data_IF_012005988377
#
_entry.id   IF_012005988377
#
_cell.length_a   1.000
_cell.length_b   1.000
_cell.length_c   1.000
_cell.angle_alpha   90.00
_cell.angle_beta   90.00
_cell.angle_gamma   90.00
#
_symmetry.space_group_name_H-M   'P 1'
#
loop_
_entity.id
_entity.type
_entity.pdbx_description
1 polymer ?
#
# COMPACT_ATOMS: atom_id res chain seq x y z
N UNK A 1 3.87 -15.35 -7.74
CA UNK A 1 3.51 -14.14 -8.46
C UNK A 1 2.38 -13.38 -7.62
N UNK A 2 2.19 -12.29 -7.33
CA UNK A 2 0.74 -12.49 -6.51
C UNK A 2 -0.34 -12.40 -7.71
N UNK A 3 -0.33 -11.60 -8.62
CA UNK A 3 -1.13 -11.67 -9.53
C UNK A 3 -1.93 -12.85 -9.89
N UNK A 4 -0.86 -14.17 -10.06
CA UNK A 4 -1.44 -15.57 -10.16
C UNK A 4 -2.57 -15.93 -9.11
N UNK A 5 -2.13 -15.43 -7.75
CA UNK A 5 -2.86 -15.41 -7.09
C UNK A 5 -3.96 -14.70 -6.66
N UNK A 6 -4.09 -13.45 -7.07
CA UNK A 6 -5.10 -12.21 -7.39
C UNK A 6 -6.15 -13.41 -8.59
N UNK A 7 -5.55 -13.46 -9.72
CA UNK A 7 -6.39 -14.14 -10.67
C UNK A 7 -7.47 -15.19 -10.51
N UNK A 8 -6.96 -15.98 -9.40
CA UNK A 8 -7.52 -17.11 -8.44
C UNK A 8 -8.79 -16.63 -7.59
N UNK A 9 -8.90 -14.97 -7.34
CA UNK A 9 -9.67 -15.02 -6.50
C UNK A 9 -11.17 -14.29 -6.98
N UNK A 10 -12.25 -15.06 -6.84
CA UNK A 10 -13.78 -14.53 -7.11
C UNK A 10 -13.54 -12.92 -7.43
N UNK A 11 -14.56 -12.85 -7.90
CA UNK A 11 -14.56 -11.35 -8.57
C UNK A 11 -15.37 -10.27 -7.29
N UNK A 12 -16.28 -11.04 -6.68
CA UNK A 12 -16.78 -10.06 -5.65
C UNK A 12 -15.88 -10.17 -4.62
N UNK A 13 -14.71 -10.74 -4.01
CA UNK A 13 -13.75 -10.86 -3.19
C UNK A 13 -12.51 -10.24 -3.81
N UNK A 14 -12.15 -9.81 -5.10
CA UNK A 14 -11.47 -9.12 -5.42
C UNK A 14 -11.68 -7.28 -5.52
N UNK A 15 -12.87 -7.16 -5.70
CA UNK A 15 -13.58 -5.98 -5.44
C UNK A 15 -13.90 -5.45 -4.35
N UNK A 16 -14.04 -6.51 -3.26
CA UNK A 16 -14.11 -6.24 -1.50
C UNK A 16 -12.62 -5.71 -1.14
N UNK A 17 -11.35 -6.83 -1.58
CA UNK A 17 -10.16 -6.44 -1.20
C UNK A 17 -9.11 -4.86 -2.22
N UNK A 18 -9.96 -4.26 -3.16
CA UNK A 18 -9.61 -3.24 -3.53
C UNK A 18 -10.50 -1.86 -3.37
N UNK A 19 -11.30 -2.29 -2.21
CA UNK A 19 -12.13 -1.08 -1.20
C UNK A 19 -11.19 -0.16 -0.53
N UNK A 20 -10.62 1.15 -0.62
CA UNK A 20 -10.03 2.00 0.57
C UNK A 20 -11.10 2.17 1.18
N UNK A 21 -10.99 2.23 2.67
CA UNK A 21 -11.83 2.51 3.64
C UNK A 21 -11.10 3.32 4.55
N UNK A 22 -10.16 3.98 4.32
CA UNK A 22 -9.24 5.04 5.19
C UNK A 22 -9.81 5.95 4.99
N UNK A 23 -10.64 7.08 6.11
CA UNK A 23 -11.27 8.59 5.19
C UNK A 23 -9.90 9.01 5.26
N UNK A 24 -9.14 9.24 5.72
CA UNK A 24 -7.85 9.91 5.62
C UNK A 24 -7.08 9.97 4.35
N UNK A 25 -7.08 8.64 3.52
CA UNK A 25 -6.63 8.29 2.56
C UNK A 25 -7.56 8.99 1.54
N UNK A 26 -9.15 8.77 1.68
CA UNK A 26 -10.16 9.29 0.74
C UNK A 26 -9.66 10.91 1.26
N UNK A 27 -9.69 11.89 2.03
CA UNK A 27 -10.05 13.07 1.97
C UNK A 27 -8.53 13.50 1.50
N UNK A 28 -7.19 12.64 1.52
CA UNK A 28 -5.99 13.32 0.88
C UNK A 28 -6.24 13.48 -0.53
N UNK A 29 -6.23 12.32 -1.25
CA UNK A 29 -6.57 11.63 -2.54
C UNK A 29 -7.28 12.69 -3.35
N UNK A 30 -8.99 13.46 -2.44
CA UNK A 30 -9.69 14.26 -2.87
C UNK A 30 -9.11 15.72 -2.80
N UNK A 31 -8.48 15.75 -2.00
CA UNK A 31 -7.57 17.60 -1.76
C UNK A 31 -6.41 17.68 -2.63
N UNK A 32 -5.73 16.03 -3.27
CA UNK A 32 -4.64 15.95 -4.13
C UNK A 32 -5.75 16.57 -5.61
N UNK A 33 -6.55 15.38 -5.89
CA UNK A 33 -7.67 16.04 -7.05
C UNK A 33 -7.88 17.76 -6.84
N UNK A 34 -8.49 18.23 -6.42
CA UNK A 34 -8.62 19.52 -6.09
C UNK A 34 -7.62 20.61 -6.43
N UNK A 35 -6.49 20.04 -5.76
CA UNK A 35 -5.45 20.43 -6.04
C UNK A 35 -4.42 21.06 -7.79
N UNK A 36 -4.60 19.56 -8.15
CA UNK A 36 -3.98 19.19 -9.57
C UNK A 36 -5.64 19.98 -10.21
N UNK A 37 -6.77 19.64 -10.31
CA UNK A 37 -7.45 20.50 -10.78
C UNK A 37 -7.30 21.98 -11.00
N UNK A 38 -7.39 22.57 -9.84
CA UNK A 38 -7.07 24.23 -9.50
C UNK A 38 -5.80 24.56 -10.32
N UNK A 39 -4.54 24.04 -10.58
CA UNK A 39 -3.23 24.41 -11.12
C UNK A 39 -3.92 24.01 -12.74
N UNK A 40 -4.64 23.44 -13.07
CA UNK A 40 -4.96 23.29 -14.55
C UNK A 40 -5.55 24.08 -14.78
N UNK A 41 -6.65 24.37 -14.42
CA UNK A 41 -8.24 25.63 -14.53
C UNK A 41 -6.79 26.85 -14.58
N UNK A 42 -5.46 27.32 -13.63
CA UNK A 42 -4.50 28.23 -14.02
C UNK A 42 -4.14 27.98 -15.12
N UNK A 43 -3.61 26.72 -15.47
CA UNK A 43 -2.77 27.17 -16.73
C UNK A 43 -3.63 27.13 -17.68
N UNK A 44 -5.08 26.62 -18.09
CA UNK A 44 -5.86 26.75 -18.84
C UNK A 44 -6.14 28.43 -18.73
N UNK A 45 -6.02 29.54 -17.96
CA UNK A 45 -6.35 30.82 -18.25
C UNK A 45 -5.12 32.00 -18.83
N UNK A 46 -3.91 31.24 -18.79
CA UNK A 46 -3.26 31.46 -18.97
C UNK A 46 -2.64 31.38 -20.65
N UNK A 47 -3.37 30.19 -21.00
CA UNK A 47 -3.73 29.67 -22.53
C UNK A 47 -2.72 28.21 -23.06
N UNK A 48 -2.23 27.56 -21.95
CA UNK A 48 -1.51 26.83 -21.71
C UNK A 48 -2.21 25.04 -21.52
N UNK A 49 -2.24 24.47 -22.02
CA UNK A 49 -3.17 23.01 -21.74
C UNK A 49 -2.51 22.17 -21.68
N UNK A 50 -2.75 21.16 -20.96
CA UNK A 50 -2.07 20.08 -20.52
C UNK A 50 -2.07 18.91 -21.09
N UNK A 51 -0.59 18.23 -21.10
CA UNK A 51 -0.80 17.11 -22.27
C UNK A 51 -1.48 15.60 -21.85
N UNK A 52 -2.01 15.84 -20.80
CA UNK A 52 -2.87 14.36 -20.31
C UNK A 52 -4.21 15.03 -19.85
N UNK A 53 -5.52 14.51 -19.81
CA UNK A 53 -7.11 14.51 -19.40
C UNK A 53 -6.93 13.57 -18.30
N UNK A 54 -7.47 14.21 -17.08
CA UNK A 54 -7.74 13.46 -16.14
C UNK A 54 -8.89 12.14 -16.13
N UNK A 55 -9.41 12.23 -17.03
CA UNK A 55 -10.60 11.06 -17.63
C UNK A 55 -9.92 10.74 -18.92
N UNK A 56 -8.77 10.50 -19.06
CA UNK A 56 -8.76 9.79 -20.00
C UNK A 56 -8.48 8.39 -19.75
N UNK A 57 -9.19 7.33 -20.34
CA UNK A 57 -8.90 5.96 -19.56
C UNK A 57 -7.70 5.49 -20.69
N UNK A 58 -7.27 5.49 -21.23
CA UNK A 58 -5.82 5.03 -21.86
C UNK A 58 -4.94 5.46 -21.20
N UNK A 59 -4.52 6.56 -20.63
CA UNK A 59 -4.00 7.06 -19.91
C UNK A 59 -3.46 6.77 -18.91
N UNK A 60 -4.85 6.97 -17.86
CA UNK A 60 -5.00 6.77 -16.34
C UNK A 60 -6.13 5.96 -16.13
N UNK A 61 -6.19 4.90 -16.16
CA UNK A 61 -6.75 4.21 -16.15
C UNK A 61 -7.81 3.79 -14.90
N UNK A 62 -7.06 4.12 -13.45
CA UNK A 62 -7.39 3.94 -12.05
C UNK A 62 -7.81 5.05 -11.84
N UNK A 63 -7.47 6.41 -11.89
CA UNK A 63 -8.01 7.34 -11.68
C UNK A 63 -9.46 7.81 -12.71
N UNK A 64 -9.50 7.69 -14.09
CA UNK A 64 -11.03 7.73 -15.05
C UNK A 64 -12.38 6.85 -14.23
N UNK A 65 -11.32 5.40 -13.52
CA UNK A 65 -12.37 4.75 -12.99
C UNK A 65 -12.55 4.46 -11.63
N UNK A 66 -12.49 5.62 -10.81
CA UNK A 66 -12.26 5.74 -9.61
C UNK A 66 -13.74 6.51 -8.82
N UNK A 67 -14.37 6.07 -7.68
CA UNK A 67 -15.65 6.43 -7.59
C UNK A 67 -15.25 6.44 -6.23
N UNK A 68 -15.73 7.70 -5.60
CA UNK A 68 -15.64 7.75 -4.36
C UNK A 68 -17.21 8.04 -3.69
N UNK A 69 -17.26 6.98 -2.55
CA UNK A 69 -18.58 6.34 -2.09
C UNK A 69 -18.75 7.16 -0.62
N UNK A 70 -19.65 7.86 -0.45
CA UNK A 70 -19.78 8.21 0.85
C UNK A 70 -21.28 7.14 1.56
N UNK A 71 -21.08 6.54 2.63
CA UNK A 71 -21.74 5.49 3.40
C UNK A 71 -21.74 6.33 5.08
N UNK A 72 -22.98 6.28 5.60
CA UNK A 72 -23.32 6.61 6.51
C UNK A 72 -23.14 5.06 7.95
N UNK A 73 -22.02 5.10 8.74
CA UNK A 73 -21.96 3.55 9.52
C UNK A 73 -23.03 3.84 10.48
N UNK A 74 -22.92 5.42 11.23
CA UNK A 74 -24.06 5.57 12.22
C UNK A 74 -24.17 6.77 12.21
N UNK A 75 -25.12 7.18 12.44
CA UNK A 75 -26.33 8.64 12.80
C UNK A 75 -25.24 9.65 12.41
N UNK A 76 -23.88 9.79 12.93
CA UNK A 76 -22.89 10.59 13.38
C UNK A 76 -21.94 10.24 12.45
N UNK A 77 -21.31 9.36 11.85
CA UNK A 77 -19.94 9.21 11.32
C UNK A 77 -20.22 8.39 9.75
N UNK A 78 -19.79 9.44 8.29
CA UNK A 78 -19.38 9.43 7.48
C UNK A 78 -18.19 8.58 7.11
N UNK A 79 -18.59 7.76 6.55
CA UNK A 79 -17.30 6.76 6.01
C UNK A 79 -17.01 7.00 4.69
N UNK A 80 -15.87 7.87 4.41
CA UNK A 80 -15.62 7.56 2.64
C UNK A 80 -14.70 6.42 2.30
N UNK A 81 -15.42 6.08 1.25
CA UNK A 81 -14.71 5.01 1.15
C UNK A 81 -14.34 5.24 -0.50
N UNK A 82 -13.12 4.60 -1.31
CA UNK A 82 -13.55 4.61 -2.83
C UNK A 82 -13.13 3.13 -3.19
N UNK A 83 -13.70 3.17 -4.50
CA UNK A 83 -13.68 1.76 -5.14
C UNK A 83 -14.03 2.18 -6.73
N UNK A 84 -13.99 1.14 -7.37
CA UNK A 84 -13.85 0.87 -8.46
C UNK A 84 -15.15 0.22 -9.02
N UNK A 85 -15.16 0.41 -10.34
CA UNK A 85 -16.86 -0.71 -11.36
C UNK A 85 -15.86 -1.60 -11.20
N UNK A 86 -17.28 -2.70 -11.21
CA UNK A 86 -17.43 -4.23 -11.29
C UNK A 86 -16.64 -5.15 -12.77
N UNK A 87 -16.60 -3.94 -13.69
CA UNK A 87 -16.03 -4.12 -15.06
C UNK A 87 -14.03 -4.31 -14.65
N UNK A 88 -13.63 -3.47 -13.95
CA UNK A 88 -12.03 -4.15 -13.19
C UNK A 88 -11.99 -5.03 -12.46
N UNK A 89 -13.05 -5.85 -12.07
CA UNK A 89 -12.68 -6.75 -11.06
C UNK A 89 -13.36 -7.89 -11.93
N UNK A 90 -14.03 -7.75 -13.13
CA UNK A 90 -14.40 -9.42 -13.44
C UNK A 90 -13.91 -9.87 -14.28
N UNK A 91 -12.97 -9.13 -14.71
CA UNK A 91 -11.43 -9.56 -15.23
C UNK A 91 -10.16 -9.15 -14.62
N UNK A 92 -9.77 -10.48 -13.89
CA UNK A 92 -8.45 -10.24 -13.29
C UNK A 92 -7.21 -9.57 -14.16
N UNK A 93 -7.23 -9.69 -15.22
CA UNK A 93 -5.94 -9.13 -16.08
C UNK A 93 -6.01 -7.85 -16.09
N UNK A 94 -7.48 -7.04 -16.14
CA UNK A 94 -7.93 -5.77 -16.12
C UNK A 94 -7.09 -4.44 -15.42
N UNK A 95 -7.02 -5.30 -13.71
CA UNK A 95 -6.75 -4.24 -12.71
C UNK A 95 -4.85 -4.69 -12.79
N UNK A 96 -4.66 -5.70 -13.05
CA UNK A 96 -2.92 -6.13 -13.50
C UNK A 96 -2.34 -5.39 -13.98
N UNK A 97 -3.56 -4.65 -15.49
CA UNK A 97 -2.34 -4.30 -16.39
C UNK A 97 -2.39 -2.79 -16.37
N UNK A 98 -3.88 -2.21 -15.70
CA UNK A 98 -3.90 -0.57 -15.04
C UNK A 98 -2.82 -0.66 -14.14
N UNK A 99 -2.52 -1.01 -13.15
CA UNK A 99 -1.63 -1.15 -12.19
C UNK A 99 0.06 -1.49 -12.92
N UNK A 100 0.12 -1.95 -13.86
CA UNK A 100 1.66 -2.26 -14.27
C UNK A 100 1.82 -0.90 -15.69
N UNK A 101 0.76 -0.66 -16.17
CA UNK A 101 0.89 0.28 -17.10
C UNK A 101 1.24 1.57 -16.28
N UNK A 102 0.41 1.95 -15.08
CA UNK A 102 0.97 2.95 -14.52
C UNK A 102 2.09 3.12 -13.22
N UNK A 103 2.70 1.84 -13.05
CA UNK A 103 4.18 1.47 -12.61
C UNK A 103 5.08 0.95 -13.22
N UNK A 104 4.75 0.91 -14.53
CA UNK A 104 6.08 0.37 -15.60
C UNK A 104 6.35 -1.31 -14.83
N UNK A 105 7.42 -1.80 -15.22
CA UNK A 105 7.90 -2.41 -14.68
C UNK A 105 7.77 -3.13 -13.21
N UNK A 106 7.29 -3.83 -12.64
CA UNK A 106 6.85 -4.22 -11.23
C UNK A 106 8.03 -4.82 -10.66
N UNK A 107 8.98 -4.36 -10.20
CA UNK A 107 9.61 -4.85 -9.06
C UNK A 107 9.07 -5.55 -8.08
N UNK A 108 8.95 -6.99 -7.85
CA UNK A 108 8.38 -7.49 -6.45
C UNK A 108 7.70 -6.43 -5.51
N UNK A 109 6.68 -6.07 -5.17
CA UNK A 109 7.36 -5.30 -3.09
C UNK A 109 6.72 -6.12 -2.36
N UNK A 110 6.90 -5.77 -0.88
CA UNK A 110 6.82 -6.62 0.03
C UNK A 110 5.05 -5.57 0.75
N UNK A 111 4.28 -6.59 1.06
CA UNK A 111 3.01 -5.85 1.68
C UNK A 111 3.26 -4.85 2.84
N UNK A 112 3.03 -3.72 2.43
CA UNK A 112 2.94 -2.53 3.27
C UNK A 112 1.91 -2.90 4.57
N UNK A 113 1.92 -2.24 5.74
CA UNK A 113 1.00 -2.36 6.69
C UNK A 113 -0.06 -1.16 6.30
N UNK A 114 -1.77 -1.23 6.49
CA UNK A 114 -2.62 -0.33 6.09
C UNK A 114 -2.15 1.10 6.68
N UNK A 115 -1.84 0.90 7.99
CA UNK A 115 -1.17 2.61 8.62
C UNK A 115 -0.17 2.96 8.12
N UNK A 116 0.77 1.93 6.71
CA UNK A 116 1.66 3.15 6.62
C UNK A 116 1.15 3.75 4.92
N UNK A 117 -0.17 3.24 4.18
CA UNK A 117 -0.21 3.65 3.19
C UNK A 117 -0.37 4.79 2.70
N UNK A 118 -0.62 6.07 3.29
CA UNK A 118 -0.60 6.89 3.81
C UNK A 118 0.71 7.83 2.91
N UNK A 119 1.76 6.75 3.36
CA UNK A 119 3.10 7.20 3.24
C UNK A 119 3.47 6.99 1.43
N UNK A 120 2.36 6.54 0.90
CA UNK A 120 2.56 6.31 -0.72
C UNK A 120 1.51 7.16 -1.47
N UNK A 121 1.36 8.26 -0.66
CA UNK A 121 0.72 9.27 -0.88
C UNK A 121 1.87 10.43 -1.13
N UNK A 122 3.07 10.70 -0.38
CA UNK A 122 4.17 11.33 -0.32
C UNK A 122 5.63 11.06 -1.27
N UNK A 123 5.67 12.28 -1.96
CA UNK A 123 5.61 13.56 -1.64
C UNK A 123 4.11 13.69 -2.59
N UNK A 124 3.33 14.55 -2.47
CA UNK A 124 2.07 15.20 -3.05
C UNK A 124 2.47 15.38 -4.30
N UNK A 125 0.96 14.14 -5.53
CA UNK A 125 1.16 14.22 -6.59
C UNK A 125 1.29 15.95 -7.44
N UNK A 126 2.03 16.33 -8.54
CA UNK A 126 2.43 17.44 -9.03
C UNK A 126 1.61 17.38 -10.49
N UNK A 127 1.40 15.70 -11.25
CA UNK A 127 0.65 15.61 -12.00
C UNK A 127 -0.41 14.56 -11.99
N UNK A 128 -1.11 14.74 -12.90
CA UNK A 128 -2.25 13.52 -13.20
C UNK A 128 -1.71 12.12 -12.96
N UNK A 129 -0.55 11.93 -14.26
CA UNK A 129 0.19 10.59 -14.03
C UNK A 129 0.75 10.52 -13.03
N UNK A 130 1.52 11.49 -11.49
CA UNK A 130 2.05 11.71 -10.38
C UNK A 130 1.27 10.80 -9.32
N UNK A 131 -0.46 11.30 -9.39
CA UNK A 131 -1.81 10.78 -8.82
C UNK A 131 -2.05 9.49 -9.31
N UNK A 132 -1.96 8.98 -10.78
CA UNK A 132 -2.41 7.37 -11.11
C UNK A 132 -1.52 6.51 -10.82
N UNK A 133 0.02 6.65 -10.89
CA UNK A 133 1.06 6.34 -9.93
C UNK A 133 1.01 6.02 -8.40
N UNK A 134 0.50 6.89 -7.69
CA UNK A 134 0.33 7.31 -6.71
C UNK A 134 -1.12 5.79 -6.17
N UNK A 135 -2.18 5.95 -6.91
CA UNK A 135 -2.99 5.23 -7.43
C UNK A 135 -2.82 4.08 -7.17
N UNK A 136 -1.78 3.62 -8.16
CA UNK A 136 -1.64 2.04 -8.71
C UNK A 136 -0.48 1.41 -7.24
N UNK A 137 0.17 2.18 -6.99
CA UNK A 137 0.84 1.59 -5.68
C UNK A 137 -0.40 1.35 -3.94
N UNK A 138 -1.00 2.27 -4.42
CA UNK A 138 -2.09 1.68 -3.11
C UNK A 138 -3.10 0.22 -3.47
N UNK A 139 -3.67 0.45 -4.69
CA UNK A 139 -4.26 -0.90 -5.45
C UNK A 139 -3.23 -1.75 -5.31
N UNK A 140 -2.46 -2.15 -5.60
CA UNK A 140 -1.06 -3.22 -5.37
C UNK A 140 -1.00 -3.24 -4.32
N UNK A 141 -0.65 -2.37 -2.82
CA UNK A 141 -0.40 -3.04 -1.71
C UNK A 141 -2.04 -3.55 -1.01
N UNK A 142 -3.25 -3.01 -1.47
CA UNK A 142 -4.46 -3.75 -1.34
C UNK A 142 -4.15 -4.94 -1.70
N UNK A 143 -4.07 -5.32 -3.11
CA UNK A 143 -4.17 -7.07 -3.37
C UNK A 143 -3.13 -7.69 -3.03
N UNK A 144 -1.97 -7.03 -2.46
CA UNK A 144 -0.78 -7.67 -1.71
C UNK A 144 -1.17 -8.29 -0.74
N UNK A 145 -2.13 -7.62 0.39
CA UNK A 145 -2.80 -7.59 1.70
C UNK A 145 -4.11 -8.74 1.56
N UNK A 146 -4.71 -8.78 0.28
CA UNK A 146 -5.67 -9.48 0.39
C UNK A 146 -5.22 -11.14 0.04
N UNK A 147 -4.17 -10.79 -0.96
CA UNK A 147 -3.64 -12.68 -1.26
C UNK A 147 -2.58 -12.62 -0.07
N UNK A 148 -2.21 -12.01 0.76
CA UNK A 148 -1.55 -12.47 2.33
C UNK A 148 -1.94 -13.02 2.97
N UNK A 149 -3.67 -11.90 3.25
CA UNK A 149 -4.52 -12.52 3.98
C UNK A 149 -5.17 -14.35 4.04
N UNK A 150 -5.12 -14.19 2.70
CA UNK A 150 -6.11 -16.02 2.52
C UNK A 150 -4.39 -17.13 2.36
N UNK A 151 -3.58 -16.68 2.37
CA UNK A 151 -2.40 -17.59 2.62
C UNK A 151 -2.37 -18.39 3.99
N UNK A 152 -2.39 -16.85 4.72
CA UNK A 152 -2.76 -17.40 6.47
C UNK A 152 -4.25 -18.30 6.51
N UNK A 153 -5.26 -17.99 6.47
CA UNK A 153 -6.34 -18.85 6.56
C UNK A 153 -6.29 -20.02 5.95
N UNK A 154 -5.42 -20.63 4.77
CA UNK A 154 -5.81 -21.79 4.45
C UNK A 154 -4.37 -22.51 4.96
N UNK A 155 -3.41 -22.27 5.83
CA UNK A 155 -2.44 -21.82 6.69
C UNK A 155 -3.24 -23.22 8.00
N UNK A 156 -4.17 -22.51 8.60
CA UNK A 156 -4.74 -22.73 10.00
C UNK A 156 -6.06 -23.64 9.50
N UNK A 157 -5.84 -25.06 8.58
CA UNK A 157 -6.31 -26.07 9.11
C UNK A 157 -5.90 -26.54 10.25
N UNK A 158 -7.64 -26.78 11.16
CA UNK A 158 -7.66 -27.16 12.32
C UNK A 158 -8.13 -28.82 12.41
N UNK A 159 -7.06 -29.24 13.12
CA UNK A 159 -6.66 -31.45 12.81
C UNK A 159 -5.39 -31.69 13.41
N UNK A 160 -4.70 -31.06 14.26
CA UNK A 160 -3.84 -31.67 15.10
C UNK A 160 -3.94 -31.50 16.44
N UNK A 161 -4.74 -32.14 17.28
CA UNK A 161 -4.92 -32.13 18.85
C UNK A 161 -5.02 -33.83 18.84
N UNK A 162 -4.88 -34.36 18.20
CA UNK A 162 -4.56 -35.96 18.11
C UNK A 162 -3.14 -36.74 17.24
N UNK A 163 -1.91 -35.43 18.05
CA UNK A 163 -0.85 -36.38 17.51
C UNK A 163 0.42 -35.87 18.86
N UNK A 164 -0.45 -36.21 20.11
CA UNK A 164 0.55 -35.57 21.09
C UNK A 164 0.50 -36.71 21.99
N UNK A 165 0.89 -37.87 21.70
CA UNK A 165 1.46 -39.64 22.27
C UNK A 165 2.76 -39.81 21.20
N UNK A 166 3.67 -39.79 21.84
CA UNK A 166 5.46 -40.41 21.19
C UNK A 166 5.68 -39.77 19.97
N UNK A 167 6.48 -38.64 20.35
CA UNK A 167 8.04 -38.35 19.81
C UNK A 167 8.68 -37.07 20.57
N UNK A 168 9.28 -37.79 21.56
CA UNK A 168 10.23 -36.58 22.18
C UNK A 168 11.09 -35.89 21.11
N UNK A 169 11.42 -34.84 21.22
CA UNK A 169 12.04 -33.90 20.75
C UNK A 169 12.16 -32.75 21.52
N UNK A 170 12.34 -32.45 22.67
CA UNK A 170 13.09 -31.23 23.79
C UNK A 170 13.90 -30.21 22.20
N UNK A 171 14.05 -29.15 22.05
CA UNK A 171 15.11 -28.33 21.79
C UNK A 171 14.80 -27.35 21.04
N UNK A 172 13.31 -26.50 20.73
CA UNK A 172 13.26 -25.19 19.90
C UNK A 172 12.93 -24.41 20.47
N UNK A 173 13.13 -24.24 22.40
CA UNK A 173 12.99 -22.84 22.73
C UNK A 173 14.06 -21.94 22.91
N UNK A 174 15.50 -22.30 22.57
CA UNK A 174 16.56 -21.66 22.85
C UNK A 174 16.97 -20.27 21.32
N UNK A 175 16.10 -20.85 20.31
CA UNK A 175 17.07 -19.54 19.18
C UNK A 175 16.57 -18.15 19.54
N UNK A 176 15.57 -17.77 20.13
CA UNK A 176 14.86 -16.41 20.12
C UNK A 176 15.47 -15.55 20.97
N UNK A 177 15.91 -15.72 21.87
CA UNK A 177 16.73 -14.94 22.95
C UNK A 177 18.15 -14.20 22.11
N UNK A 178 18.95 -14.71 21.34
CA UNK A 178 20.29 -14.88 21.13
C UNK A 178 20.08 -13.13 19.79
N UNK A 179 19.38 -12.81 19.25
CA UNK A 179 19.31 -11.67 18.30
C UNK A 179 19.04 -10.64 18.93
N UNK A 180 18.14 -10.44 20.35
CA UNK A 180 17.75 -9.21 21.02
C UNK A 180 19.03 -8.73 22.01
N UNK A 181 19.71 -9.89 22.82
CA UNK A 181 21.38 -9.61 23.08
C UNK A 181 22.37 -8.82 22.28
N UNK A 182 22.21 -9.33 21.10
CA UNK A 182 23.24 -8.87 19.66
C UNK A 182 23.28 -7.27 19.84
N UNK A 183 22.20 -6.31 19.80
CA UNK A 183 21.55 -5.34 19.87
C UNK A 183 21.95 -4.77 20.55
N UNK A 184 21.79 -4.80 22.33
CA UNK A 184 21.90 -4.26 23.38
C UNK A 184 23.83 -3.82 23.43
N UNK A 185 24.79 -4.89 22.83
CA UNK A 185 25.76 -4.77 23.20
C UNK A 185 26.56 -3.58 21.77
N UNK A 186 26.28 -3.44 20.81
CA UNK A 186 26.41 -3.06 20.07
C UNK A 186 26.11 -1.36 20.18
N UNK A 187 25.12 -0.91 21.22
CA UNK A 187 25.20 0.29 21.25
C UNK A 187 25.82 0.76 22.46
N UNK A 188 26.49 0.08 23.63
CA UNK A 188 27.55 0.21 24.40
C UNK A 188 28.63 1.08 23.57
N UNK A 189 29.20 -0.26 22.48
CA UNK A 189 30.33 0.32 22.07
C UNK A 189 30.60 1.78 21.11
N UNK A 190 29.32 2.67 20.93
CA UNK A 190 29.16 3.64 20.43
C UNK A 190 29.62 4.69 21.55
N UNK A 191 29.46 4.33 22.71
CA UNK A 191 29.38 5.22 23.85
C UNK A 191 30.90 5.86 24.62
N UNK A 192 31.28 4.45 24.02
CA UNK A 192 33.21 4.85 24.40
C UNK A 192 33.91 5.72 23.31
N UNK A 193 33.76 5.70 22.25
CA UNK A 193 34.64 6.18 21.33
C UNK A 193 34.48 7.79 21.23
N UNK A 194 33.35 8.32 21.98
CA UNK A 194 33.02 9.73 21.44
C UNK A 194 33.84 10.65 22.91
N UNK A 195 34.66 10.05 23.64
CA UNK A 195 35.67 10.76 24.86
C UNK A 195 36.86 11.36 24.72
N UNK A 196 37.51 11.12 23.58
CA UNK A 196 38.67 11.30 23.22
C UNK A 196 39.29 11.95 21.58
N UNK A 197 38.65 13.28 21.89
CA UNK A 197 39.31 14.12 20.50
C UNK A 197 39.26 15.86 21.29
N UNK A 198 40.21 16.02 22.66
CA UNK A 198 41.62 16.54 22.51
C UNK A 198 41.71 17.78 21.87
N UNK A 199 41.25 18.76 22.71
CA UNK A 199 41.54 20.15 22.51
C UNK A 199 42.56 20.34 22.06
N UNK A 200 42.79 21.98 21.01
CA UNK A 200 44.39 21.98 20.48
C UNK A 200 44.81 22.92 21.20
N UNK A 201 45.68 23.44 21.52
CA UNK A 201 46.70 24.30 22.52
C UNK A 201 46.67 25.74 21.21
N UNK A 202 46.02 26.01 22.55
CA UNK A 202 46.15 27.68 22.08
C UNK A 202 47.35 28.20 21.90
N UNK A 203 47.39 29.51 20.69
CA UNK A 203 48.50 30.35 20.86
C UNK A 203 47.76 31.33 20.05
#
# INVERSE_FOLDING_TARGET
DCWAAWSSMPAEERRQATVLRDASIAGQLRAQMQALWQAEIQLRSLGLTGNVHPFDREQLPLLSAMEFNEAFETVSSLIHTISWPASLHEDPASLEAAVKQALGSTKPRKALQPRHWKQLLHPGPQTWLDLEESLAKLVEQAVLQAVAARTVDNTALPGSEEALAEAGLEDASKVLTSRAAKRLRQRERRKLCRKGVISPPAS
#
